data_IF_390651076790
#
_entry.id   IF_390651076790
#
_cell.length_a   1.000
_cell.length_b   1.000
_cell.length_c   1.000
_cell.angle_alpha   90.00
_cell.angle_beta   90.00
_cell.angle_gamma   90.00
#
_symmetry.space_group_name_H-M   'P 1'
#
loop_
_entity.id
_entity.type
_entity.pdbx_description
1 polymer ?
#
# COMPACT_ATOMS: atom_id res chain seq x y z
N UNK A 1 -17.87 37.10 -28.52
CA UNK A 1 -17.14 37.61 -28.08
C UNK A 1 -15.53 37.65 -29.00
N UNK A 2 -14.91 38.03 -29.97
CA UNK A 2 -13.55 37.62 -30.64
C UNK A 2 -12.70 38.55 -29.72
N UNK A 3 -11.43 37.49 -28.89
CA UNK A 3 -10.50 38.20 -28.24
C UNK A 3 -9.26 38.93 -28.96
N UNK A 4 -8.86 39.68 -29.37
CA UNK A 4 -8.39 40.06 -30.07
C UNK A 4 -6.94 39.69 -29.57
N UNK A 5 -6.11 39.05 -30.73
CA UNK A 5 -4.64 38.69 -30.16
C UNK A 5 -3.85 39.96 -29.62
N UNK A 6 -3.25 39.95 -28.47
CA UNK A 6 -2.49 41.15 -28.06
C UNK A 6 -0.78 40.72 -28.23
N UNK A 7 -0.79 39.62 -29.49
CA UNK A 7 0.36 40.16 -29.81
C UNK A 7 1.63 41.15 -30.82
N UNK A 8 0.99 41.99 -30.90
CA UNK A 8 1.73 43.43 -31.21
C UNK A 8 1.31 44.51 -30.32
N UNK A 9 2.44 44.14 -29.59
CA UNK A 9 3.37 45.36 -29.11
C UNK A 9 4.68 46.11 -29.15
N UNK A 10 4.66 45.81 -30.68
CA UNK A 10 5.93 46.64 -31.19
C UNK A 10 5.37 47.74 -32.85
N UNK A 11 4.39 48.37 -31.93
CA UNK A 11 4.17 49.99 -33.20
C UNK A 11 5.60 50.66 -32.84
N UNK A 12 6.62 50.38 -34.12
CA UNK A 12 7.80 51.58 -34.18
C UNK A 12 7.24 52.83 -34.36
N UNK A 13 7.21 53.85 -33.48
CA UNK A 13 6.56 55.13 -34.02
C UNK A 13 7.76 55.40 -35.43
N UNK A 14 7.16 56.70 -35.63
CA UNK A 14 8.26 57.17 -36.97
C UNK A 14 9.36 57.84 -36.53
N UNK A 15 9.24 58.23 -35.04
CA UNK A 15 10.31 58.79 -34.33
C UNK A 15 11.59 58.25 -33.25
N UNK A 16 11.62 56.66 -33.47
CA UNK A 16 12.54 55.49 -33.13
C UNK A 16 12.39 55.61 -31.92
N UNK A 17 11.38 55.77 -30.82
CA UNK A 17 10.78 56.05 -29.69
C UNK A 17 9.83 54.76 -29.36
N UNK A 18 10.16 53.73 -28.95
CA UNK A 18 9.34 52.48 -28.41
C UNK A 18 8.43 52.79 -27.38
N UNK A 19 7.24 53.09 -27.55
CA UNK A 19 6.27 53.14 -26.46
C UNK A 19 5.78 52.32 -25.67
N UNK A 20 6.38 52.28 -25.02
CA UNK A 20 6.56 50.89 -24.00
C UNK A 20 5.02 51.02 -23.17
N UNK A 21 4.00 50.57 -23.91
CA UNK A 21 2.59 50.30 -22.82
C UNK A 21 2.77 49.75 -21.56
N UNK A 22 2.34 50.44 -20.76
CA UNK A 22 2.48 49.75 -19.07
C UNK A 22 1.30 49.02 -19.28
N UNK A 23 1.49 47.60 -18.53
CA UNK A 23 0.83 46.60 -18.64
C UNK A 23 -0.49 46.91 -18.15
N UNK A 24 -1.50 47.00 -18.16
CA UNK A 24 -2.92 47.22 -17.56
C UNK A 24 -3.28 46.12 -16.16
N UNK A 25 -4.04 46.50 -15.49
CA UNK A 25 -4.58 45.44 -14.59
C UNK A 25 -5.10 44.55 -14.81
N UNK A 26 -5.94 44.19 -16.06
CA UNK A 26 -5.70 42.80 -15.83
C UNK A 26 -4.44 41.83 -16.76
N UNK A 27 -3.72 42.41 -16.53
CA UNK A 27 -1.89 41.76 -16.65
C UNK A 27 -1.61 41.15 -15.43
N UNK A 28 -1.62 42.00 -14.39
CA UNK A 28 -0.83 42.31 -13.08
C UNK A 28 -1.95 41.12 -12.45
N UNK A 29 -3.25 40.86 -12.61
CA UNK A 29 -4.12 40.11 -12.09
C UNK A 29 -3.65 38.40 -12.66
N UNK A 30 -4.31 38.54 -14.13
CA UNK A 30 -3.31 37.34 -14.25
C UNK A 30 -1.91 36.37 -14.12
N UNK A 31 -1.37 37.35 -13.84
CA UNK A 31 0.13 37.48 -13.72
C UNK A 31 0.51 36.85 -12.47
N UNK A 32 -0.50 37.30 -10.99
CA UNK A 32 -0.79 36.99 -10.23
C UNK A 32 -0.99 35.21 -9.99
N UNK A 33 -2.00 34.90 -10.69
CA UNK A 33 -2.97 33.65 -11.00
C UNK A 33 -2.15 32.81 -10.89
N UNK A 34 -1.50 32.68 -12.14
CA UNK A 34 -0.58 32.46 -12.73
C UNK A 34 0.10 31.82 -11.72
N UNK A 35 0.64 32.51 -10.96
CA UNK A 35 1.79 32.56 -9.91
C UNK A 35 1.33 31.46 -8.88
N UNK A 36 0.49 32.17 -8.54
CA UNK A 36 -0.29 31.35 -7.23
C UNK A 36 -0.81 30.08 -7.68
N UNK A 37 -1.19 29.62 -8.97
CA UNK A 37 -1.62 28.77 -9.23
C UNK A 37 -0.31 27.42 -9.43
N UNK A 38 1.11 28.06 -10.19
CA UNK A 38 2.33 26.86 -10.10
C UNK A 38 2.92 26.86 -8.81
N UNK A 39 2.33 28.10 -7.92
CA UNK A 39 3.04 27.61 -6.40
C UNK A 39 1.96 26.44 -5.66
N UNK A 40 0.82 26.25 -6.78
CA UNK A 40 0.11 25.76 -5.48
C UNK A 40 0.23 23.77 -5.82
N UNK A 41 0.57 23.97 -7.63
CA UNK A 41 1.23 22.93 -8.22
C UNK A 41 2.27 22.17 -7.51
N UNK A 42 2.95 22.98 -7.26
CA UNK A 42 4.55 22.56 -7.16
C UNK A 42 4.40 22.23 -5.94
N UNK A 43 3.76 22.39 -4.95
CA UNK A 43 3.32 21.76 -3.21
C UNK A 43 3.05 20.69 -3.20
N UNK A 44 2.13 19.72 -3.81
CA UNK A 44 1.59 18.17 -3.95
C UNK A 44 2.79 17.82 -4.50
N UNK A 45 3.54 18.40 -5.64
CA UNK A 45 5.02 17.58 -6.06
C UNK A 45 5.94 17.39 -5.39
N UNK A 46 6.08 18.71 -4.68
CA UNK A 46 6.95 18.47 -3.31
C UNK A 46 6.86 17.51 -2.27
N UNK A 47 5.49 17.03 -1.83
CA UNK A 47 5.01 16.13 -0.60
C UNK A 47 4.99 15.22 -1.61
N UNK A 48 5.19 14.69 -2.35
CA UNK A 48 5.70 13.69 -3.29
C UNK A 48 6.78 13.24 -3.01
N UNK A 49 7.77 14.08 -3.74
CA UNK A 49 9.26 13.92 -3.15
C UNK A 49 9.32 13.41 -1.51
N UNK A 50 8.76 14.20 -1.04
CA UNK A 50 9.25 14.25 0.90
C UNK A 50 8.57 12.85 1.21
N UNK A 51 7.29 12.58 0.41
CA UNK A 51 6.78 10.94 1.14
C UNK A 51 8.24 10.04 0.27
N UNK A 52 8.62 10.19 -0.37
CA UNK A 52 9.66 8.84 -0.93
C UNK A 52 11.33 9.61 -0.59
N UNK A 53 11.55 10.19 -0.05
CA UNK A 53 12.98 10.81 0.21
C UNK A 53 12.74 10.90 1.80
N UNK A 54 12.41 11.43 2.33
CA UNK A 54 11.85 11.22 4.04
C UNK A 54 10.94 10.42 4.77
N UNK A 55 10.24 10.06 3.75
CA UNK A 55 9.41 8.63 3.95
C UNK A 55 8.55 9.34 5.51
N UNK A 56 8.77 8.07 6.33
CA UNK A 56 7.84 8.09 7.85
C UNK A 56 8.82 8.56 8.66
N UNK A 57 9.79 9.25 8.82
CA UNK A 57 10.87 9.32 9.89
C UNK A 57 10.66 9.79 11.17
N UNK A 58 9.40 11.02 10.83
CA UNK A 58 8.47 11.03 11.92
C UNK A 58 6.69 11.21 11.52
N UNK A 59 6.34 10.86 12.80
CA UNK A 59 5.21 11.16 13.29
C UNK A 59 4.06 11.77 12.22
N UNK A 60 4.37 12.91 11.84
CA UNK A 60 4.16 14.10 11.05
C UNK A 60 4.58 13.39 9.54
N UNK A 61 5.24 13.05 9.03
CA UNK A 61 5.74 12.62 7.90
C UNK A 61 5.06 10.87 7.70
N UNK A 62 4.62 10.29 8.26
CA UNK A 62 4.18 9.25 7.97
C UNK A 62 3.10 9.31 7.43
N UNK A 63 2.29 11.19 8.11
CA UNK A 63 0.74 10.79 7.83
C UNK A 63 1.35 11.75 6.00
N UNK A 64 2.22 12.12 5.68
CA UNK A 64 2.48 12.05 3.98
C UNK A 64 2.91 11.25 3.14
N UNK A 65 3.77 10.13 3.80
CA UNK A 65 4.08 8.82 3.27
C UNK A 65 2.91 8.10 3.00
N UNK A 66 1.90 8.12 4.06
CA UNK A 66 0.47 7.36 3.98
C UNK A 66 -0.36 7.93 3.09
N UNK A 67 -0.42 9.06 2.40
CA UNK A 67 -1.07 9.24 1.11
C UNK A 67 -0.45 8.73 0.08
N UNK A 68 -1.53 7.84 -0.57
CA UNK A 68 -0.84 7.43 -2.20
C UNK A 68 -0.38 8.22 -3.02
N UNK A 69 0.75 7.67 -3.11
CA UNK A 69 1.67 8.99 -4.30
C UNK A 69 1.04 9.09 -5.24
N UNK A 70 0.02 8.85 -6.05
CA UNK A 70 -1.09 8.92 -7.32
C UNK A 70 -1.67 9.95 -6.84
N UNK A 71 -2.24 10.17 -5.52
CA UNK A 71 -2.93 11.37 -4.97
C UNK A 71 -2.22 13.10 -5.06
N UNK A 72 -0.80 13.24 -4.57
CA UNK A 72 0.05 14.09 -5.01
C UNK A 72 0.00 14.45 -6.42
N UNK A 73 0.07 13.56 -7.49
CA UNK A 73 0.05 13.93 -8.71
C UNK A 73 -1.14 14.29 -9.04
N UNK A 74 -2.25 13.69 -8.48
CA UNK A 74 -3.28 14.26 -9.35
C UNK A 74 -3.71 15.67 -8.52
N UNK A 75 -3.63 16.19 -7.96
CA UNK A 75 -3.58 17.05 -7.32
C UNK A 75 -2.51 18.27 -7.30
N UNK A 76 -1.67 18.22 -8.08
CA UNK A 76 -0.77 18.79 -8.37
C UNK A 76 -1.10 19.67 -10.03
N UNK A 77 -2.07 18.54 -10.85
CA UNK A 77 -2.26 18.57 -12.19
C UNK A 77 -3.49 19.86 -12.63
N UNK A 78 -4.12 20.12 -11.57
CA UNK A 78 -5.77 20.97 -11.94
C UNK A 78 -5.12 22.40 -11.46
N UNK A 79 -4.38 23.08 -10.38
CA UNK A 79 -3.42 24.01 -10.45
C UNK A 79 -2.60 24.37 -11.64
N UNK A 80 -1.70 23.32 -11.97
CA UNK A 80 -0.50 23.53 -13.22
C UNK A 80 -1.24 23.60 -14.74
N UNK A 81 -2.10 22.70 -14.54
CA UNK A 81 -3.26 23.17 -16.41
C UNK A 81 -3.99 24.57 -15.95
N UNK A 82 -4.44 25.13 -14.58
CA UNK A 82 -4.57 26.40 -14.40
C UNK A 82 -3.71 27.45 -15.00
N UNK A 83 -2.68 27.15 -14.30
CA UNK A 83 -1.50 27.76 -14.98
C UNK A 83 -1.04 28.63 -16.19
N UNK A 84 -1.19 27.18 -17.07
CA UNK A 84 -1.05 27.47 -18.28
C UNK A 84 -2.26 28.03 -18.62
N UNK A 85 -3.50 27.89 -18.28
CA UNK A 85 -4.64 28.64 -19.08
C UNK A 85 -4.57 29.91 -18.98
N UNK A 86 -4.03 30.68 -17.89
CA UNK A 86 -4.15 31.93 -17.04
C UNK A 86 -2.58 32.79 -17.74
N UNK A 87 -1.92 31.98 -18.53
CA UNK A 87 -0.84 32.01 -18.72
C UNK A 87 -0.75 33.95 -19.36
N UNK A 88 -0.33 35.18 -18.46
CA UNK A 88 -0.06 36.52 -18.83
C UNK A 88 0.85 36.80 -20.74
N UNK A 89 0.91 37.54 -21.18
CA UNK A 89 1.71 37.81 -22.52
C UNK A 89 3.14 38.20 -21.53
N UNK A 90 4.86 37.80 -22.53
CA UNK A 90 5.16 37.86 -21.90
C UNK A 90 5.55 39.53 -21.62
N UNK A 91 6.39 39.62 -20.35
CA UNK A 91 7.02 40.87 -20.21
C UNK A 91 8.30 40.57 -19.66
N UNK A 92 9.51 41.13 -19.60
CA UNK A 92 10.66 41.09 -19.90
C UNK A 92 11.65 40.79 -18.34
N UNK A 93 10.72 40.70 -17.30
CA UNK A 93 12.00 40.33 -16.51
C UNK A 93 10.96 38.90 -15.64
N UNK A 94 9.71 38.90 -15.36
CA UNK A 94 8.59 38.42 -14.64
C UNK A 94 8.10 36.90 -15.38
N UNK A 95 8.27 37.24 -17.02
CA UNK A 95 8.20 35.78 -17.88
C UNK A 95 9.30 35.12 -18.02
N UNK A 96 10.71 34.91 -17.57
CA UNK A 96 11.59 34.48 -16.99
C UNK A 96 11.57 33.72 -15.90
N UNK A 97 11.16 34.08 -15.28
CA UNK A 97 11.30 33.49 -13.43
C UNK A 97 9.64 32.86 -13.40
N UNK A 98 8.83 32.73 -14.04
CA UNK A 98 7.49 32.31 -14.29
C UNK A 98 8.02 30.89 -15.31
N UNK A 99 8.57 31.20 -16.57
CA UNK A 99 9.78 30.23 -17.13
C UNK A 99 9.91 29.13 -16.24
N UNK A 100 10.74 29.17 -15.91
CA UNK A 100 11.90 28.95 -15.33
C UNK A 100 10.71 28.09 -13.72
N UNK A 101 10.23 28.27 -13.19
CA UNK A 101 9.49 28.11 -12.70
C UNK A 101 8.21 26.76 -13.14
N UNK A 102 7.73 27.32 -13.96
CA UNK A 102 6.90 26.41 -15.22
C UNK A 102 8.20 25.13 -15.49
N UNK A 103 9.08 25.31 -16.09
CA UNK A 103 9.89 24.39 -16.67
C UNK A 103 9.93 23.47 -15.13
N UNK A 104 10.78 23.79 -14.23
CA UNK A 104 10.95 23.11 -12.64
C UNK A 104 9.70 22.14 -12.52
N UNK A 105 8.35 22.77 -12.44
CA UNK A 105 7.21 21.89 -12.34
C UNK A 105 6.80 21.03 -13.11
N UNK A 106 7.36 20.61 -14.16
CA UNK A 106 7.00 20.34 -15.64
C UNK A 106 8.06 19.33 -15.38
N UNK A 107 8.89 19.69 -15.08
CA UNK A 107 10.31 18.30 -14.97
C UNK A 107 10.24 17.71 -13.38
N UNK A 108 9.40 18.36 -12.75
CA UNK A 108 9.17 17.59 -11.54
C UNK A 108 7.98 16.44 -11.30
N UNK A 109 7.40 16.85 -12.00
CA UNK A 109 6.19 16.15 -12.71
C UNK A 109 6.53 15.18 -13.21
N UNK A 110 7.09 15.24 -14.52
CA UNK A 110 7.79 14.31 -15.39
C UNK A 110 8.18 13.24 -14.56
N UNK A 111 9.00 13.94 -13.63
CA UNK A 111 9.97 12.65 -12.43
C UNK A 111 8.95 11.66 -11.62
N UNK A 112 7.89 12.19 -11.12
CA UNK A 112 7.15 11.61 -10.33
C UNK A 112 6.00 10.99 -11.15
N UNK A 113 5.88 11.28 -11.96
CA UNK A 113 5.05 10.55 -13.10
C UNK A 113 5.73 8.86 -13.38
N UNK A 114 7.06 9.08 -13.55
CA UNK A 114 8.16 8.33 -13.96
C UNK A 114 8.97 7.13 -12.93
N UNK A 115 8.36 7.75 -11.39
CA UNK A 115 8.28 7.46 -10.72
C UNK A 115 6.98 6.48 -10.29
N UNK A 116 5.88 6.62 -9.86
CA UNK A 116 4.60 5.87 -10.21
C UNK A 116 4.43 4.79 -11.34
N UNK A 117 4.88 4.94 -12.43
CA UNK A 117 4.82 3.90 -13.64
C UNK A 117 6.12 3.17 -13.34
N UNK A 118 6.98 3.20 -12.60
CA UNK A 118 8.29 2.44 -13.12
C UNK A 118 8.60 1.79 -11.70
N UNK A 119 8.48 2.23 -10.93
CA UNK A 119 8.95 1.88 -9.29
C UNK A 119 7.44 1.37 -8.69
N UNK A 120 6.49 2.79 -8.23
CA UNK A 120 5.54 2.42 -7.59
C UNK A 120 4.16 1.07 -8.14
N UNK A 121 4.08 1.43 -9.68
CA UNK A 121 3.10 0.78 -10.15
C UNK A 121 4.17 -0.46 -10.56
N UNK A 122 5.33 -0.64 -10.93
CA UNK A 122 5.48 -1.84 -11.68
C UNK A 122 5.44 -2.08 -12.87
N UNK A 123 4.57 -1.33 -13.55
CA UNK A 123 4.28 -1.26 -15.32
C UNK A 123 5.08 -2.26 -15.85
N UNK A 124 6.26 -2.03 -15.78
CA UNK A 124 7.22 -2.91 -16.72
C UNK A 124 7.27 -4.61 -16.22
N UNK A 125 6.80 -5.10 -15.57
CA UNK A 125 6.62 -6.03 -15.14
C UNK A 125 5.24 -6.69 -15.72
N UNK A 126 4.41 -5.92 -15.95
CA UNK A 126 3.02 -6.61 -17.00
C UNK A 126 3.77 -6.77 -18.13
N UNK A 127 5.01 -6.81 -18.84
CA UNK A 127 5.89 -7.25 -20.04
C UNK A 127 6.51 -8.34 -20.26
N UNK A 128 6.41 -8.74 -18.31
CA UNK A 128 7.21 -9.97 -18.15
C UNK A 128 5.98 -11.12 -18.64
N UNK A 129 6.84 -11.97 -19.22
CA UNK A 129 6.05 -13.25 -19.31
C UNK A 129 5.90 -14.05 -17.73
N UNK A 130 4.73 -15.22 -17.60
CA UNK A 130 4.41 -15.58 -16.49
C UNK A 130 5.34 -16.75 -16.80
N UNK A 131 6.43 -16.88 -15.56
CA UNK A 131 7.71 -18.15 -15.34
C UNK A 131 6.75 -19.33 -15.17
N UNK A 132 6.92 -20.60 -16.13
CA UNK A 132 6.63 -21.54 -16.01
C UNK A 132 7.32 -22.82 -15.06
N UNK A 133 6.67 -23.30 -14.04
CA UNK A 133 7.31 -24.85 -13.55
C UNK A 133 6.27 -24.72 -12.53
N UNK A 134 6.71 -25.79 -11.66
CA UNK A 134 5.94 -26.12 -10.61
C UNK A 134 5.61 -24.85 -9.47
N UNK A 135 4.80 -24.52 -8.82
CA UNK A 135 4.62 -23.14 -8.05
C UNK A 135 3.43 -23.66 -6.96
N UNK A 136 4.22 -23.18 -5.55
CA UNK A 136 2.87 -23.43 -4.14
C UNK A 136 1.94 -21.84 -4.46
N UNK A 137 0.82 -22.45 -4.76
CA UNK A 137 -0.59 -21.38 -4.73
C UNK A 137 -0.73 -21.03 -3.11
N UNK A 138 -0.48 -19.32 -2.61
CA UNK A 138 -0.39 -19.17 -1.59
C UNK A 138 -1.85 -17.64 -1.28
N UNK A 139 -2.57 -18.05 -0.47
CA UNK A 139 -3.19 -16.64 -0.48
C UNK A 139 -3.41 -16.13 0.94
N UNK A 140 -3.14 -14.65 1.14
CA UNK A 140 -3.32 -14.34 2.64
C UNK A 140 -4.71 -13.22 2.56
N UNK A 141 -5.65 -13.37 3.34
CA UNK A 141 -6.55 -12.61 3.58
C UNK A 141 -6.61 -12.04 5.06
N UNK A 142 -6.76 -10.47 5.20
CA UNK A 142 -7.14 -9.88 6.39
C UNK A 142 -8.99 -10.04 6.54
N UNK A 143 -9.37 -11.06 7.74
CA UNK A 143 -10.47 -10.82 7.68
C UNK A 143 -11.46 -9.90 8.74
N UNK A 144 -10.94 -8.54 8.86
CA UNK A 144 -11.27 -7.67 9.40
C UNK A 144 -12.69 -7.52 9.26
N UNK A 145 -13.86 -7.65 9.86
CA UNK A 145 -15.35 -7.40 9.23
C UNK A 145 -15.56 -6.30 10.00
N UNK A 146 -16.42 -4.93 9.63
CA UNK A 146 -17.13 -4.22 10.19
C UNK A 146 -18.14 -5.00 11.00
N UNK A 147 -18.90 -5.46 10.14
CA UNK A 147 -20.04 -5.97 10.98
C UNK A 147 -20.10 -7.86 10.68
N UNK A 148 -20.15 -8.46 11.82
CA UNK A 148 -19.79 -10.20 11.77
C UNK A 148 -20.72 -10.91 11.77
N UNK A 149 -21.73 -10.02 11.22
CA UNK A 149 -23.32 -10.62 10.67
C UNK A 149 -23.06 -11.14 9.14
N UNK A 150 -22.51 -10.26 8.42
CA UNK A 150 -22.59 -10.87 7.01
C UNK A 150 -21.71 -11.76 6.20
N UNK A 151 -20.56 -13.00 6.96
CA UNK A 151 -19.95 -13.61 6.73
C UNK A 151 -21.41 -14.70 5.60
N UNK A 152 -21.18 -14.90 4.43
CA UNK A 152 -21.86 -15.86 3.93
C UNK A 152 -21.54 -17.04 3.43
N UNK A 153 -20.16 -17.48 4.10
CA UNK A 153 -19.78 -18.70 4.43
C UNK A 153 -18.52 -19.15 2.75
N UNK A 154 -18.37 -17.90 1.69
CA UNK A 154 -17.81 -17.96 0.66
C UNK A 154 -16.26 -18.17 0.58
N UNK A 155 -15.84 -18.48 1.24
CA UNK A 155 -14.05 -18.51 1.36
C UNK A 155 -13.19 -18.75 0.13
N UNK A 156 -13.77 -20.10 -0.19
CA UNK A 156 -13.18 -20.75 -1.62
C UNK A 156 -13.21 -19.92 -2.55
N UNK A 157 -14.78 -19.57 -2.87
CA UNK A 157 -15.02 -18.56 -3.62
C UNK A 157 -14.69 -17.21 -3.93
N UNK A 158 -14.42 -16.48 -2.22
CA UNK A 158 -13.98 -15.24 -2.33
C UNK A 158 -12.85 -15.09 -2.69
N UNK A 159 -11.90 -16.00 -2.31
CA UNK A 159 -10.31 -16.40 -2.47
C UNK A 159 -10.01 -16.87 -3.93
N UNK A 160 -10.76 -17.40 -4.45
CA UNK A 160 -10.36 -18.18 -5.74
C UNK A 160 -11.12 -18.37 -6.92
N UNK A 161 -12.29 -18.03 -6.99
CA UNK A 161 -13.19 -18.40 -8.27
C UNK A 161 -14.09 -17.62 -8.94
N UNK A 162 -14.75 -15.90 -8.03
CA UNK A 162 -15.91 -15.55 -8.41
C UNK A 162 -15.63 -14.03 -8.71
N UNK A 163 -14.77 -14.22 -10.27
CA UNK A 163 -14.93 -12.82 -11.15
C UNK A 163 -14.15 -12.83 -12.21
N UNK A 164 -15.48 -13.15 -12.86
CA UNK A 164 -14.89 -12.72 -14.83
C UNK A 164 -13.69 -12.12 -15.20
N UNK A 165 -12.72 -12.35 -14.92
CA UNK A 165 -11.17 -12.39 -15.61
C UNK A 165 -10.51 -13.72 -16.07
N UNK A 166 -9.95 -14.00 -17.16
CA UNK A 166 -9.47 -15.16 -17.89
C UNK A 166 -8.18 -15.62 -17.07
N UNK A 167 -7.87 -14.88 -15.94
CA UNK A 167 -6.72 -14.77 -15.23
C UNK A 167 -6.82 -15.95 -13.61
N UNK A 168 -8.18 -16.51 -13.90
CA UNK A 168 -8.39 -17.51 -12.52
C UNK A 168 -8.76 -18.31 -13.26
N UNK A 169 -8.54 -18.67 -13.98
CA UNK A 169 -8.27 -20.35 -14.75
C UNK A 169 -7.40 -21.27 -13.59
N UNK A 170 -6.78 -21.02 -12.84
CA UNK A 170 -5.65 -21.50 -11.98
C UNK A 170 -6.62 -21.77 -10.46
N UNK A 171 -6.93 -23.18 -10.46
CA UNK A 171 -7.48 -23.93 -9.20
C UNK A 171 -7.54 -22.78 -7.42
N UNK A 172 -7.77 -23.71 -6.72
CA UNK A 172 -8.18 -23.09 -5.46
C UNK A 172 -6.76 -22.77 -4.70
N UNK A 173 -6.41 -22.08 -4.12
CA UNK A 173 -4.85 -21.88 -3.50
C UNK A 173 -4.76 -23.13 -2.69
N UNK A 174 -3.58 -23.21 -2.72
CA UNK A 174 -3.06 -24.99 -1.60
C UNK A 174 -3.24 -24.49 -0.20
N UNK A 175 -2.49 -23.45 0.47
CA UNK A 175 -2.44 -22.78 1.57
C UNK A 175 -3.21 -21.32 1.81
N UNK A 176 -4.62 -21.33 2.65
CA UNK A 176 -4.77 -20.11 3.25
C UNK A 176 -4.42 -19.67 4.41
N UNK A 177 -3.85 -18.31 4.55
CA UNK A 177 -3.38 -17.69 5.91
C UNK A 177 -4.35 -16.81 5.76
N UNK A 178 -5.32 -16.68 7.14
CA UNK A 178 -5.89 -15.72 7.53
C UNK A 178 -5.55 -14.92 8.66
N UNK A 179 -5.83 -13.49 8.47
CA UNK A 179 -5.34 -12.83 10.41
C UNK A 179 -6.47 -11.97 10.51
N UNK A 180 -6.35 -11.41 11.61
CA UNK A 180 -8.13 -10.82 12.41
C UNK A 180 -9.08 -11.72 12.41
N UNK A 181 -9.41 -12.68 12.55
CA UNK A 181 -10.01 -13.63 12.00
C UNK A 181 -11.05 -13.87 13.47
N UNK A 182 -12.11 -12.81 13.91
CA UNK A 182 -12.88 -13.14 14.33
C UNK A 182 -13.88 -14.44 14.58
N UNK A 183 -13.86 -15.45 15.53
CA UNK A 183 -14.92 -16.10 15.29
C UNK A 183 -16.19 -16.10 15.39
N UNK A 184 -16.86 -17.01 13.99
CA UNK A 184 -18.30 -16.79 14.03
C UNK A 184 -18.94 -18.14 13.57
N UNK A 185 -20.34 -18.35 13.77
CA UNK A 185 -20.82 -19.64 13.34
C UNK A 185 -20.46 -19.91 12.14
N UNK A 186 -20.63 -18.37 10.79
CA UNK A 186 -20.82 -18.77 9.50
C UNK A 186 -19.07 -19.50 8.84
N UNK A 187 -17.93 -18.78 9.41
CA UNK A 187 -16.89 -19.03 9.69
C UNK A 187 -16.42 -20.70 9.44
N UNK A 188 -16.70 -21.29 10.37
CA UNK A 188 -16.75 -22.50 11.15
C UNK A 188 -18.11 -23.78 10.26
N UNK A 189 -18.78 -23.24 9.69
CA UNK A 189 -20.06 -23.53 8.24
C UNK A 189 -18.86 -23.74 7.19
N UNK A 190 -17.96 -22.92 6.87
CA UNK A 190 -17.05 -22.71 5.77
C UNK A 190 -16.35 -23.34 6.16
N UNK A 191 -15.89 -23.69 7.05
CA UNK A 191 -14.46 -24.88 7.45
C UNK A 191 -15.25 -26.01 7.27
N UNK A 192 -15.95 -26.40 8.00
CA UNK A 192 -16.74 -27.99 7.77
C UNK A 192 -17.69 -28.20 6.07
N UNK A 193 -17.54 -27.37 5.38
CA UNK A 193 -18.15 -27.12 4.22
C UNK A 193 -16.72 -27.57 3.49
N UNK A 194 -15.79 -27.21 3.63
CA UNK A 194 -14.54 -27.32 3.10
C UNK A 194 -13.75 -28.88 3.11
N UNK A 195 -14.11 -29.67 4.22
CA UNK A 195 -13.99 -30.78 4.46
C UNK A 195 -15.02 -32.02 3.68
N UNK A 196 -16.32 -31.28 3.08
CA UNK A 196 -16.99 -32.12 2.55
C UNK A 196 -16.49 -31.94 1.05
N UNK A 197 -15.29 -31.38 0.38
CA UNK A 197 -15.40 -31.34 -0.52
C UNK A 197 -14.43 -32.12 -1.60
N UNK A 198 -13.96 -33.13 -1.09
CA UNK A 198 -13.21 -34.23 -0.94
C UNK A 198 -11.85 -34.24 -1.10
N UNK A 199 -11.23 -32.94 -0.80
CA UNK A 199 -9.93 -32.62 0.13
C UNK A 199 -9.49 -32.58 1.25
N UNK A 200 -8.86 -33.49 1.45
CA UNK A 200 -7.69 -33.66 3.09
C UNK A 200 -7.19 -32.36 3.02
N UNK A 201 -8.25 -31.11 3.97
CA UNK A 201 -7.66 -29.50 4.03
C UNK A 201 -7.46 -30.16 5.66
N UNK A 202 -6.00 -29.70 6.03
CA UNK A 202 -5.28 -29.39 7.38
C UNK A 202 -5.90 -27.96 7.48
N UNK A 203 -6.63 -27.73 8.87
CA UNK A 203 -6.88 -26.34 9.34
C UNK A 203 -6.42 -26.58 11.03
N UNK A 204 -5.57 -25.14 11.35
CA UNK A 204 -4.99 -25.10 12.46
C UNK A 204 -5.69 -23.37 12.48
N UNK A 205 -6.30 -23.33 14.41
CA UNK A 205 -6.40 -22.31 14.59
C UNK A 205 -5.80 -21.78 15.25
N UNK A 206 -5.40 -20.50 15.45
CA UNK A 206 -4.47 -19.85 16.99
C UNK A 206 -3.97 -18.22 17.21
N UNK A 207 -5.28 -17.78 18.33
CA UNK A 207 -5.69 -16.79 18.23
C UNK A 207 -6.36 -16.27 17.47
N UNK A 208 -6.20 -15.14 16.33
CA UNK A 208 -6.57 -14.09 15.41
C UNK A 208 -6.19 -15.08 13.82
N UNK A 209 -5.44 -15.85 13.66
CA UNK A 209 -4.83 -16.80 12.63
C UNK A 209 -5.72 -18.32 12.55
N UNK A 210 -5.63 -18.02 11.28
CA UNK A 210 -6.38 -19.37 10.81
C UNK A 210 -5.22 -20.00 9.48
N UNK A 211 -5.33 -20.94 9.45
CA UNK A 211 -4.35 -21.76 8.17
C UNK A 211 -5.15 -22.86 7.54
N UNK A 212 -5.55 -22.31 6.52
CA UNK A 212 -5.97 -23.88 5.60
C UNK A 212 -5.33 -24.25 4.67
N UNK A 213 -5.19 -25.53 4.58
CA UNK A 213 -4.01 -26.00 3.28
C UNK A 213 -4.36 -27.43 3.11
N UNK A 214 -4.28 -27.76 1.88
CA UNK A 214 -4.44 -29.26 1.46
C UNK A 214 -2.99 -30.28 1.61
N UNK A 215 -1.91 -29.07 1.92
CA UNK A 215 -0.32 -29.59 2.15
C UNK A 215 -0.77 -29.88 3.37
N UNK A 216 0.50 -31.25 4.13
CA UNK A 216 0.54 -31.38 5.95
C UNK A 216 1.24 -30.10 6.35
N UNK A 217 0.66 -29.86 7.20
CA UNK A 217 1.11 -29.06 8.45
C UNK A 217 2.09 -29.26 9.05
N UNK A 218 3.14 -29.17 9.07
CA UNK A 218 4.36 -30.10 10.33
C UNK A 218 4.31 -29.09 11.37
N UNK A 219 4.12 -27.99 11.41
CA UNK A 219 4.24 -27.34 12.68
C UNK A 219 3.74 -25.80 12.87
N UNK A 220 3.44 -25.38 13.96
CA UNK A 220 2.68 -24.02 14.39
C UNK A 220 3.18 -23.63 15.66
N UNK A 221 3.67 -22.22 15.91
CA UNK A 221 3.64 -21.12 17.21
C UNK A 221 2.95 -20.19 16.87
N UNK A 222 2.60 -19.55 18.03
CA UNK A 222 2.22 -18.53 18.22
C UNK A 222 2.87 -17.57 18.87
N UNK A 223 3.56 -15.96 18.67
CA UNK A 223 4.64 -15.31 19.24
C UNK A 223 4.02 -14.63 19.56
N UNK A 224 3.69 -13.66 20.88
CA UNK A 224 2.70 -12.38 20.78
C UNK A 224 4.09 -11.21 21.60
N UNK A 225 4.03 -10.10 21.02
CA UNK A 225 4.43 -8.96 21.34
C UNK A 225 3.24 -8.01 22.17
N UNK A 226 3.01 -8.06 23.43
CA UNK A 226 2.18 -7.19 24.24
C UNK A 226 1.86 -5.60 24.34
N UNK A 227 2.91 -5.00 23.64
CA UNK A 227 2.76 -3.76 23.64
C UNK A 227 3.85 -3.34 22.72
N UNK A 228 3.51 -2.78 21.66
CA UNK A 228 4.37 -2.29 20.69
C UNK A 228 4.04 -0.71 20.23
N UNK A 229 4.50 0.01 21.67
CA UNK A 229 4.71 1.33 21.67
C UNK A 229 2.95 1.83 21.91
N UNK A 230 3.17 2.39 23.29
CA UNK A 230 1.88 3.53 23.09
C UNK A 230 2.31 4.93 23.08
N UNK A 231 1.14 5.19 22.36
CA UNK A 231 0.96 6.98 21.72
C UNK A 231 1.03 7.75 22.73
N UNK A 232 1.67 8.68 23.22
CA UNK A 232 1.92 9.46 24.29
C UNK A 232 0.83 10.34 24.37
N UNK A 233 -0.72 10.14 23.84
CA UNK A 233 -1.92 10.80 24.09
C UNK A 233 -2.52 11.06 25.23
N UNK A 234 -2.64 12.05 25.43
CA UNK A 234 -3.65 12.06 27.02
C UNK A 234 -5.07 11.47 25.65
N UNK A 235 -6.10 11.26 27.30
CA UNK A 235 -7.43 10.18 26.92
C UNK A 235 -7.74 11.07 25.65
N UNK A 236 -8.37 12.76 26.50
CA UNK A 236 -9.22 14.05 25.28
C UNK A 236 -8.18 13.93 23.76
N UNK A 237 -7.13 13.93 23.50
CA UNK A 237 -6.38 13.60 22.50
C UNK A 237 -6.72 12.48 21.42
N UNK A 238 -6.75 11.30 22.46
CA UNK A 238 -7.25 10.05 21.48
C UNK A 238 -8.65 10.43 21.29
N UNK A 239 -9.40 11.04 22.05
CA UNK A 239 -11.07 10.97 21.72
C UNK A 239 -10.99 11.59 20.80
N UNK A 240 -11.06 12.50 20.86
CA UNK A 240 -10.50 13.78 19.39
C UNK A 240 -9.85 13.08 17.98
N UNK A 241 -8.91 12.14 18.22
CA UNK A 241 -8.65 11.36 16.68
C UNK A 241 -9.30 10.16 16.48
N UNK A 242 -9.91 9.47 17.50
CA UNK A 242 -11.21 8.48 17.21
C UNK A 242 -12.47 9.04 16.63
N UNK A 243 -12.80 10.05 16.84
CA UNK A 243 -14.19 10.53 16.47
C UNK A 243 -14.23 11.14 14.91
N UNK A 244 -12.35 11.89 15.19
CA UNK A 244 -12.00 12.32 13.60
C UNK A 244 -12.01 11.13 13.01
N UNK A 245 -11.36 9.76 13.18
CA UNK A 245 -11.07 8.64 12.21
C UNK A 245 -12.63 8.29 11.88
N UNK A 246 -13.57 7.91 13.53
CA UNK A 246 -14.63 7.42 12.80
C UNK A 246 -15.88 8.51 11.99
N UNK A 247 -15.80 9.29 12.33
CA UNK A 247 -16.38 9.88 10.87
C UNK A 247 -16.06 9.99 9.64
N UNK A 248 -14.71 9.66 9.50
CA UNK A 248 -14.06 9.83 8.19
C UNK A 248 -14.25 8.33 7.73
N UNK A 249 -13.84 7.30 8.33
CA UNK A 249 -14.06 5.71 8.21
C UNK A 249 -15.39 5.41 7.94
N UNK A 250 -16.73 5.61 8.51
CA UNK A 250 -17.92 5.74 7.78
C UNK A 250 -18.20 5.96 6.71
N UNK A 251 -17.82 7.52 6.46
CA UNK A 251 -18.15 7.75 5.19
C UNK A 251 -17.30 7.15 3.81
N UNK A 252 -16.59 6.30 4.35
CA UNK A 252 -15.64 5.31 2.76
C UNK A 252 -16.31 3.98 3.46
N UNK A 253 -16.94 3.62 4.28
CA UNK A 253 -17.51 2.27 4.24
C UNK A 253 -16.27 1.37 5.38
N UNK A 254 -15.32 2.29 5.83
CA UNK A 254 -14.74 0.93 6.78
C UNK A 254 -15.48 1.43 8.48
N UNK A 255 -15.59 0.65 8.92
CA UNK A 255 -16.62 0.20 10.65
C UNK A 255 -15.60 1.37 11.50
N UNK A 256 -16.17 2.20 12.32
CA UNK A 256 -16.01 2.74 13.48
C UNK A 256 -15.24 1.68 14.27
N UNK A 257 -13.95 2.30 14.57
CA UNK A 257 -13.08 1.48 15.58
C UNK A 257 -12.70 2.01 16.98
N UNK A 258 -11.97 1.73 18.11
CA UNK A 258 -11.81 2.05 18.99
C UNK A 258 -10.40 1.88 19.40
N UNK A 259 -9.63 3.08 19.65
CA UNK A 259 -8.31 3.01 19.82
C UNK A 259 -7.98 2.64 21.27
N UNK A 260 -7.60 1.60 21.45
CA UNK A 260 -7.20 0.89 22.74
C UNK A 260 -5.78 1.28 23.45
N UNK A 261 -5.06 1.74 22.77
CA UNK A 261 -4.03 1.78 23.09
C UNK A 261 -2.73 1.26 23.15
N UNK A 262 -3.29 -0.25 23.56
CA UNK A 262 -2.67 -1.58 23.49
C UNK A 262 -2.30 -1.91 22.16
N UNK A 263 -1.60 -2.18 21.76
CA UNK A 263 -1.96 -2.60 20.54
C UNK A 263 -0.74 -3.75 20.46
N UNK A 264 -1.45 -5.08 20.33
CA UNK A 264 -0.22 -6.07 20.16
C UNK A 264 0.33 -5.97 19.14
N UNK A 265 1.72 -6.97 18.66
CA UNK A 265 2.32 -7.61 17.43
C UNK A 265 2.01 -9.04 17.54
N UNK A 266 1.16 -9.62 16.37
CA UNK A 266 1.61 -11.01 16.72
C UNK A 266 2.40 -11.49 15.43
N UNK A 267 2.70 -12.53 15.55
CA UNK A 267 3.58 -13.45 14.46
C UNK A 267 2.88 -14.97 14.68
N UNK A 268 2.21 -15.44 13.62
CA UNK A 268 2.05 -17.00 13.50
C UNK A 268 3.05 -17.92 12.42
N UNK A 269 4.21 -18.43 13.38
CA UNK A 269 4.72 -19.48 12.56
C UNK A 269 4.09 -20.76 12.38
N UNK A 270 4.31 -20.97 10.82
CA UNK A 270 3.88 -22.01 10.32
C UNK A 270 4.89 -22.85 9.25
N UNK A 271 5.34 -24.31 9.54
CA UNK A 271 5.86 -24.81 8.80
C UNK A 271 4.65 -25.72 8.05
N UNK A 272 4.82 -25.50 5.84
CA UNK A 272 4.13 -26.22 5.48
C UNK A 272 4.54 -27.73 4.23
N UNK A 273 4.53 -28.54 4.28
CA UNK A 273 5.52 -29.39 3.72
C UNK A 273 4.97 -28.96 1.95
N UNK A 274 5.71 -28.31 1.85
CA UNK A 274 5.64 -27.70 -0.58
C UNK A 274 6.50 -28.59 -0.82
N UNK A 275 7.08 -30.03 -0.02
CA UNK A 275 8.38 -30.29 -1.24
C UNK A 275 7.64 -30.95 -2.52
N UNK A 276 6.83 -31.04 -2.29
CA UNK A 276 6.62 -31.24 -4.04
C UNK A 276 6.51 -30.16 -5.32
N UNK A 277 5.89 -29.06 -4.42
CA UNK A 277 5.86 -27.66 -5.09
C UNK A 277 7.55 -26.82 -5.28
N UNK A 278 8.01 -26.79 -4.51
CA UNK A 278 8.73 -25.96 -3.92
C UNK A 278 10.27 -26.67 -3.69
N UNK A 279 10.25 -27.85 -3.56
CA UNK A 279 11.41 -28.70 -3.34
C UNK A 279 11.58 -28.59 -1.59
N UNK A 280 10.78 -27.92 -0.75
CA UNK A 280 11.68 -28.11 0.74
C UNK A 280 10.21 -27.79 1.23
N UNK A 281 9.93 -28.09 2.68
CA UNK A 281 9.36 -27.22 3.92
C UNK A 281 9.31 -26.29 3.91
N UNK A 282 8.30 -25.34 3.70
CA UNK A 282 8.39 -23.52 4.13
C UNK A 282 8.03 -23.23 5.02
N UNK A 283 8.95 -22.64 5.20
CA UNK A 283 8.27 -21.92 7.20
C UNK A 283 7.90 -19.91 6.72
N UNK A 284 6.26 -20.43 6.90
CA UNK A 284 5.52 -18.49 6.99
C UNK A 284 5.87 -17.87 8.21
N UNK A 285 5.74 -16.93 8.39
CA UNK A 285 5.72 -16.20 9.24
C UNK A 285 4.42 -14.91 8.94
N UNK A 286 2.83 -15.32 9.51
CA UNK A 286 2.00 -14.44 9.37
C UNK A 286 2.03 -13.91 10.44
N UNK A 287 1.98 -11.97 9.56
CA UNK A 287 2.23 -11.07 10.37
C UNK A 287 1.06 -10.44 10.59
N UNK A 288 0.37 -10.25 12.15
CA UNK A 288 -0.30 -8.82 11.84
C UNK A 288 0.15 -7.87 13.00
N UNK A 289 0.09 -6.62 12.51
CA UNK A 289 0.67 -5.67 13.31
C UNK A 289 0.22 -4.71 13.46
N UNK A 290 -0.04 -3.22 14.71
CA UNK A 290 -1.36 -2.91 14.94
C UNK A 290 -1.61 -1.94 13.84
N UNK A 291 -2.97 -1.43 14.03
CA UNK A 291 -3.63 -0.95 12.81
C UNK A 291 -3.72 0.57 13.37
N UNK A 292 -3.32 0.59 14.97
CA UNK A 292 -3.54 2.17 15.39
C UNK A 292 -2.31 3.40 14.38
N UNK A 293 -3.43 4.41 13.79
CA UNK A 293 -3.06 5.06 13.12
C UNK A 293 -1.75 6.40 13.65
N UNK A 294 -2.22 6.40 14.87
CA UNK A 294 -1.19 7.23 16.24
C UNK A 294 0.07 6.77 16.41
N UNK A 295 0.24 5.66 16.06
CA UNK A 295 1.31 4.71 16.26
C UNK A 295 2.55 5.27 15.60
N UNK A 296 3.72 5.80 16.03
CA UNK A 296 4.78 5.71 15.10
C UNK A 296 5.43 4.54 14.59
N UNK A 297 4.87 4.22 13.44
CA UNK A 297 4.83 3.07 12.64
C UNK A 297 6.21 2.63 12.43
N UNK A 298 7.77 3.73 12.66
CA UNK A 298 8.96 3.55 12.35
C UNK A 298 9.60 2.84 13.81
N UNK A 299 9.00 3.53 15.25
CA UNK A 299 9.42 3.16 16.58
C UNK A 299 8.99 1.41 17.02
N UNK A 300 7.78 1.32 16.58
CA UNK A 300 6.99 0.44 16.39
C UNK A 300 7.48 -0.59 15.37
N UNK A 301 8.07 -0.34 14.40
CA UNK A 301 8.92 -1.67 13.58
C UNK A 301 10.14 -1.70 14.19
N UNK A 302 10.98 -1.15 14.81
CA UNK A 302 11.98 -1.31 15.24
C UNK A 302 11.95 -2.10 17.07
N UNK A 303 10.76 -1.89 17.61
CA UNK A 303 10.36 -2.69 18.48
C UNK A 303 10.01 -4.08 18.51
N UNK A 304 9.10 -4.25 16.98
CA UNK A 304 8.82 -5.55 17.10
C UNK A 304 10.54 -6.32 16.21
N UNK A 305 11.44 -5.90 15.34
CA UNK A 305 12.40 -6.24 15.00
C UNK A 305 13.09 -6.44 15.91
N UNK A 306 13.61 -5.95 17.42
CA UNK A 306 13.68 -6.46 18.57
C UNK A 306 13.27 -7.39 19.26
N UNK A 307 12.33 -6.94 19.46
CA UNK A 307 11.30 -8.58 19.87
C UNK A 307 11.47 -10.05 19.15
N UNK A 308 11.01 -9.79 17.09
CA UNK A 308 11.48 -11.02 16.78
C UNK A 308 13.15 -11.46 17.18
N UNK A 309 14.31 -10.29 16.83
CA UNK A 309 15.33 -11.15 17.21
C UNK A 309 16.01 -11.66 18.47
N UNK A 310 15.10 -11.42 19.36
CA UNK A 310 15.06 -11.74 21.03
C UNK A 310 14.47 -13.35 20.54
N UNK A 311 13.58 -13.36 20.35
CA UNK A 311 12.52 -14.69 20.31
C UNK A 311 13.14 -15.34 18.94
N UNK A 312 14.44 -15.25 18.37
CA UNK A 312 15.23 -15.69 17.22
C UNK A 312 16.14 -16.52 18.38
N UNK A 313 16.28 -15.72 19.15
CA UNK A 313 17.79 -16.32 19.70
C UNK A 313 17.59 -16.91 21.27
N UNK A 314 16.05 -17.78 21.57
CA UNK A 314 15.90 -18.18 22.20
C UNK A 314 16.00 -19.74 22.02
N UNK A 315 16.24 -20.92 22.68
CA UNK A 315 16.32 -22.50 22.54
C UNK A 315 14.50 -22.21 21.96
N UNK A 316 13.90 -23.23 20.82
CA UNK A 316 12.87 -23.15 20.49
C UNK A 316 12.17 -22.39 20.04
N UNK A 317 12.88 -20.63 20.08
CA UNK A 317 12.62 -19.77 19.43
C UNK A 317 12.02 -19.97 18.10
N UNK A 318 11.54 -18.35 17.34
CA UNK A 318 11.27 -18.33 15.92
C UNK A 318 12.19 -18.77 14.90
N UNK A 319 11.85 -19.79 14.24
CA UNK A 319 12.91 -19.95 13.28
C UNK A 319 12.54 -18.64 11.91
N UNK A 320 14.22 -18.68 11.59
CA UNK A 320 14.51 -18.00 9.96
C UNK A 320 12.74 -18.20 8.72
N UNK A 321 12.11 -17.50 8.52
CA UNK A 321 11.01 -17.53 7.43
C UNK A 321 11.47 -17.77 6.18
N UNK A 322 10.75 -18.05 4.92
CA UNK A 322 11.01 -18.55 4.06
C UNK A 322 9.89 -17.65 3.30
N UNK A 323 8.65 -17.24 3.83
CA UNK A 323 8.11 -16.15 3.40
C UNK A 323 7.06 -15.69 4.80
N UNK A 324 7.48 -14.28 4.26
CA UNK A 324 6.88 -13.68 5.58
C UNK A 324 5.33 -12.51 5.14
N UNK A 325 4.46 -12.83 5.42
CA UNK A 325 3.13 -12.59 4.95
C UNK A 325 2.03 -11.93 5.96
N UNK A 326 1.08 -11.65 5.40
CA UNK A 326 0.20 -10.49 6.63
C UNK A 326 -0.07 -9.31 6.23
N UNK A 327 -0.74 -8.72 7.31
CA UNK A 327 -1.15 -7.35 7.62
C UNK A 327 0.01 -6.88 8.39
N UNK A 328 0.96 -5.76 7.84
CA UNK A 328 1.94 -5.19 8.23
C UNK A 328 1.17 -3.68 8.87
N UNK A 329 0.11 -3.01 8.73
CA UNK A 329 -0.27 -1.61 8.30
C UNK A 329 0.57 -0.88 8.36
N UNK A 330 1.67 -1.02 7.52
CA UNK A 330 2.47 0.03 7.27
C UNK A 330 2.71 -0.65 5.65
N UNK A 331 2.34 0.82 4.74
CA UNK A 331 2.09 1.06 3.23
C UNK A 331 3.33 0.70 2.86
N UNK A 332 3.39 -0.07 1.64
CA UNK A 332 4.68 -0.40 0.56
C UNK A 332 5.19 0.91 0.18
N UNK A 333 6.31 0.85 0.42
CA UNK A 333 7.56 1.73 0.67
C UNK A 333 7.81 2.84 1.79
N UNK A 334 7.50 2.02 2.68
CA UNK A 334 7.59 3.17 3.93
C UNK A 334 8.91 2.46 4.53
N UNK A 335 10.05 3.35 5.26
CA UNK A 335 11.32 2.64 6.04
C UNK A 335 10.69 1.80 7.21
N UNK A 336 9.53 2.31 7.52
CA UNK A 336 9.00 1.11 8.88
C UNK A 336 8.97 -0.05 8.28
N UNK A 337 8.73 -0.57 7.04
CA UNK A 337 8.48 -1.90 6.81
C UNK A 337 9.56 -2.65 6.74
N UNK A 338 10.91 -1.57 5.82
CA UNK A 338 12.30 -2.26 5.46
C UNK A 338 13.18 -2.88 7.14
N UNK A 339 12.77 -1.99 8.06
CA UNK A 339 12.69 -2.41 9.88
C UNK A 339 12.19 -3.32 10.07
N UNK A 340 11.09 -3.40 9.95
CA UNK A 340 10.70 -4.94 9.82
C UNK A 340 10.87 -6.26 9.40
N UNK A 341 11.41 -5.85 8.27
CA UNK A 341 11.73 -7.04 7.64
C UNK A 341 13.01 -7.18 7.98
N UNK A 342 13.94 -6.85 8.21
CA UNK A 342 15.56 -6.71 8.72
C UNK A 342 15.02 -8.17 9.64
N UNK A 343 13.95 -8.07 10.35
CA UNK A 343 13.99 -9.19 11.57
C UNK A 343 14.02 -10.43 11.10
N UNK A 344 13.60 -10.97 9.89
CA UNK A 344 13.56 -12.14 8.55
C UNK A 344 15.30 -12.63 8.91
N UNK A 345 16.40 -11.90 9.10
CA UNK A 345 17.65 -12.03 9.20
C UNK A 345 18.51 -13.02 7.99
N UNK A 346 17.74 -12.48 6.71
CA UNK A 346 17.90 -12.71 5.24
C UNK A 346 17.32 -11.59 4.60
N UNK A 347 18.28 -11.73 3.70
CA UNK A 347 17.49 -10.71 2.42
C UNK A 347 16.59 -11.41 2.03
N UNK A 348 14.94 -10.00 1.72
CA UNK A 348 13.62 -10.41 1.51
C UNK A 348 13.34 -9.65 0.55
N UNK A 349 12.18 -9.97 -0.70
CA UNK A 349 12.05 -9.53 -1.64
C UNK A 349 10.55 -9.61 -1.90
N UNK A 350 9.86 -8.27 -1.99
CA UNK A 350 8.71 -8.38 -2.08
C UNK A 350 8.14 -9.05 -3.33
N UNK A 351 7.08 -9.59 -2.99
CA UNK A 351 6.25 -10.35 -4.03
C UNK A 351 5.89 -9.61 -5.41
N UNK A 352 4.88 -8.14 -4.83
CA UNK A 352 4.42 -7.59 -5.77
C UNK A 352 5.22 -6.76 -6.51
N UNK A 353 6.63 -7.06 -6.17
CA UNK A 353 7.90 -5.96 -6.97
C UNK A 353 8.53 -6.74 -7.85
N UNK A 354 8.53 -8.62 -7.66
CA UNK A 354 9.35 -9.17 -8.63
C UNK A 354 8.14 -9.25 -9.83
N UNK A 355 7.00 -9.24 -9.54
CA UNK A 355 6.30 -10.12 -10.57
C UNK A 355 4.19 -9.54 -10.73
N UNK A 356 4.01 -8.50 -10.08
CA UNK A 356 2.57 -7.49 -9.81
C UNK A 356 3.17 -5.91 -10.39
N UNK A 357 1.89 -5.97 -10.73
CA UNK A 357 1.95 -4.71 -11.59
C UNK A 357 0.84 -3.70 -11.37
N UNK A 358 0.40 -2.53 -11.45
CA UNK A 358 -0.18 -1.29 -11.46
C UNK A 358 -1.18 -0.99 -10.25
N UNK A 359 -1.95 -0.94 -10.17
CA UNK A 359 -2.23 -0.56 -8.31
C UNK A 359 -2.15 -1.83 -7.50
N UNK A 360 -1.99 -2.01 -6.63
CA UNK A 360 -1.53 -3.16 -5.34
C UNK A 360 -1.89 -2.32 -3.97
N UNK A 361 -3.22 -1.43 -3.90
CA UNK A 361 -3.59 -1.46 -2.68
C UNK A 361 -4.71 -2.80 -2.26
N UNK A 362 -4.60 -2.70 -0.98
CA UNK A 362 -5.51 -3.83 -0.66
C UNK A 362 -6.66 -3.39 0.74
N UNK A 363 -6.46 -2.19 0.89
CA UNK A 363 -7.16 -1.40 2.06
C UNK A 363 -7.60 -0.15 1.55
N UNK A 364 -8.90 0.89 1.82
CA UNK A 364 -10.05 0.27 2.33
C UNK A 364 -10.82 -0.43 1.10
N UNK A 365 -11.39 -1.31 0.99
CA UNK A 365 -12.07 -2.76 0.03
C UNK A 365 -12.76 -1.84 -0.97
N UNK A 366 -13.85 -0.56 -0.59
CA UNK A 366 -14.54 0.16 -1.00
C UNK A 366 -13.66 1.18 -2.09
N UNK A 367 -12.21 1.44 -1.57
CA UNK A 367 -11.46 2.85 -2.88
C UNK A 367 -10.07 2.18 -1.97
N UNK A 368 -9.16 0.92 -2.61
CA UNK A 368 -8.35 0.55 -2.21
C UNK A 368 -7.38 1.53 -2.43
N UNK A 369 -6.35 1.98 -1.34
CA UNK A 369 -5.91 3.28 -1.25
C UNK A 369 -3.99 2.83 -0.57
N UNK A 370 -3.64 1.97 0.06
CA UNK A 370 -2.83 1.37 0.95
C UNK A 370 -2.65 -0.17 0.20
N UNK A 371 -1.57 -0.04 0.46
CA UNK A 371 -0.61 -1.39 0.38
C UNK A 371 -0.30 -1.31 1.91
N UNK A 372 -1.13 -2.51 2.52
CA UNK A 372 -1.23 -2.46 3.75
C UNK A 372 -0.61 -4.36 4.06
N UNK A 373 -1.38 -5.22 3.36
CA UNK A 373 -1.06 -6.93 3.28
C UNK A 373 -0.03 -6.72 2.24
N UNK A 374 1.19 -7.48 2.67
CA UNK A 374 2.58 -8.15 2.03
C UNK A 374 2.71 -9.16 1.77
N UNK A 375 3.70 -9.86 1.14
CA UNK A 375 4.09 -10.89 0.92
C UNK A 375 5.52 -10.69 0.58
N UNK A 376 6.36 -11.15 1.28
CA UNK A 376 8.03 -11.38 1.00
C UNK A 376 8.69 -12.45 1.37
N UNK A 377 9.38 -12.77 0.04
CA UNK A 377 10.20 -13.88 -0.52
C UNK A 377 11.36 -13.49 0.25
N UNK A 378 12.03 -14.91 1.01
CA UNK A 378 13.74 -15.08 1.11
C UNK A 378 14.42 -15.64 -0.04
N UNK A 379 15.89 -15.50 -0.18
CA UNK A 379 16.27 -16.01 -1.36
C UNK A 379 15.91 -17.80 -0.81
N UNK A 380 16.57 -18.50 -2.45
CA UNK A 380 16.17 -19.68 -2.76
C UNK A 380 14.11 -19.88 -3.61
N UNK A 381 13.55 -18.64 -2.81
CA UNK A 381 11.78 -18.74 -3.30
C UNK A 381 11.63 -17.51 -4.25
N UNK A 382 10.87 -17.28 -5.39
CA UNK A 382 10.57 -16.48 -6.30
C UNK A 382 9.20 -16.70 -6.20
N UNK A 383 8.65 -15.46 -6.46
CA UNK A 383 6.97 -15.06 -7.00
C UNK A 383 7.14 -15.51 -8.22
N UNK A 384 5.81 -16.05 -8.78
CA UNK A 384 6.20 -16.55 -10.18
C UNK A 384 4.56 -15.61 -10.98
N UNK A 385 3.46 -15.32 -9.77
CA UNK A 385 2.43 -14.42 -9.86
C UNK A 385 1.93 -13.52 -8.86
N UNK A 386 1.63 -12.51 -9.12
CA UNK A 386 1.12 -12.00 -7.59
C UNK A 386 -0.18 -11.08 -8.16
N UNK A 387 -1.67 -11.21 -7.24
CA UNK A 387 -2.70 -10.75 -8.03
C UNK A 387 -3.32 -10.22 -6.53
N UNK A 388 -4.51 -9.43 -6.85
CA UNK A 388 -5.46 -8.97 -5.66
C UNK A 388 -6.47 -9.54 -5.96
N UNK A 389 -7.53 -9.48 -4.93
CA UNK A 389 -8.51 -10.60 -5.18
C UNK A 389 -9.93 -9.67 -4.51
N UNK A 390 -10.56 -9.14 -4.91
CA UNK A 390 -11.53 -8.03 -3.91
C UNK A 390 -12.80 -9.28 -3.36
N UNK A 391 -12.67 -9.63 -2.10
CA UNK A 391 -13.38 -10.30 -1.66
C UNK A 391 -15.07 -10.16 -1.38
N UNK A 392 -16.26 -10.64 -1.16
CA UNK A 392 -17.41 -10.09 -0.81
C UNK A 392 -17.83 -9.70 0.41
N UNK A 393 -17.01 -10.04 1.20
CA UNK A 393 -16.87 -9.74 2.53
C UNK A 393 -15.75 -9.27 3.05
N UNK A 394 -15.36 -8.84 4.49
CA UNK A 394 -14.09 -7.95 5.22
C UNK A 394 -13.70 -6.44 4.27
N UNK A 395 -13.04 -5.59 5.17
CA UNK A 395 -12.10 -4.67 4.51
C UNK A 395 -11.36 -4.44 3.67
N UNK A 396 -10.35 -5.71 3.25
CA UNK A 396 -9.48 -5.54 2.92
C UNK A 396 -9.51 -6.61 1.34
N UNK A 397 -8.80 -6.12 0.32
CA UNK A 397 -8.63 -7.29 -0.99
C UNK A 397 -7.38 -8.72 -0.15
N UNK A 398 -7.61 -9.44 -0.39
CA UNK A 398 -7.23 -10.43 -0.20
C UNK A 398 -5.69 -10.60 -1.50
N UNK A 399 -4.42 -10.88 -1.19
CA UNK A 399 -3.48 -11.38 -1.66
C UNK A 399 -3.42 -12.62 -2.13
N UNK A 400 -3.06 -12.89 -3.35
CA UNK A 400 -2.67 -14.70 -4.21
C UNK A 400 -1.14 -14.50 -4.59
N UNK A 401 -0.33 -15.32 -4.49
CA UNK A 401 0.73 -14.79 -4.77
C UNK A 401 1.06 -16.74 -4.81
N UNK A 402 1.93 -17.03 -6.47
CA UNK A 402 2.28 -18.24 -6.65
C UNK A 402 3.75 -18.17 -6.39
N UNK A 403 4.26 -19.08 -5.76
CA UNK A 403 5.59 -18.99 -5.12
C UNK A 403 6.23 -20.54 -5.96
N UNK A 404 7.74 -20.16 -6.56
CA UNK A 404 8.52 -21.58 -7.05
C UNK A 404 9.52 -20.96 -6.53
N UNK A 405 10.26 -22.01 -6.87
CA UNK A 405 11.99 -22.60 -6.42
C UNK A 405 12.30 -21.85 -6.90
N UNK A 406 13.67 -20.93 -6.81
CA UNK A 406 14.52 -20.08 -7.61
C UNK A 406 15.77 -21.07 -7.99
N UNK A 407 15.90 -21.14 -9.01
CA UNK A 407 16.98 -22.22 -9.97
C UNK A 407 18.17 -21.13 -9.76
#
# INVERSE_FOLDING_TARGET
MKFRDYDDYSVYGRDGAASVRRPGVLYFFRAGVSGVLLLAGLVPLLLFCTSVIINDATLPLQFVAFVPKWIWVAAALPPLLGALVTRPPALAGYGRFRRRLGIGCALLLAVNVGYLILIDWRMLNALRGRPEGASLSVAHWNLTMPDSEHWDGSLPEAVGVGGGSSVLAAGLPEVYLLTSNQTNAAFDETLRKLRTDGKAWNVVRRGEFVVISVLPIISTRLHRLQSVGTARFTMDERQRWEDFYNRWAVRIGVGARTFNGDSAAEVFEVEVDATAAVGKVVRFWLIDLPSDPMINRRAAALAVREWLNVQRSVADGLGLPDVVIGDCNIPRGCRALDVVMEAAGRPVRHAFDQVGWGLSASWPKALPMLHIDHCFLTPGLRAVSYSLVKPPVADHWAQRVEIAAEK
#
